data_IF_937950309742
#
_entry.id   IF_937950309742
#
_cell.length_a   1.000
_cell.length_b   1.000
_cell.length_c   1.000
_cell.angle_alpha   90.00
_cell.angle_beta   90.00
_cell.angle_gamma   90.00
#
_symmetry.space_group_name_H-M   'P 1'
#
loop_
_entity.id
_entity.type
_entity.pdbx_description
1 polymer ?
#
# COMPACT_ATOMS: atom_id res chain seq x y z
N UNK A 1 9.63 -15.37 13.19
CA UNK A 1 11.23 -14.27 13.15
C UNK A 1 11.14 -13.90 11.90
N UNK A 2 12.72 -12.84 11.73
CA UNK A 2 12.56 -12.38 10.65
C UNK A 2 14.30 -12.75 11.02
N UNK A 3 15.44 -12.77 9.94
CA UNK A 3 16.60 -12.64 10.53
C UNK A 3 17.38 -10.88 10.60
N UNK A 4 18.64 -10.99 11.57
CA UNK A 4 19.07 -9.79 11.92
C UNK A 4 19.11 -8.79 10.65
N UNK A 5 19.76 -9.01 9.49
CA UNK A 5 19.53 -8.50 8.17
C UNK A 5 18.48 -8.27 7.63
N UNK A 6 17.40 -8.36 7.99
CA UNK A 6 16.11 -9.00 7.72
C UNK A 6 15.20 -7.38 8.66
N UNK A 7 15.56 -7.77 9.68
CA UNK A 7 15.08 -6.75 10.48
C UNK A 7 15.95 -5.41 10.20
N UNK A 8 17.09 -5.15 9.99
CA UNK A 8 17.90 -4.11 9.46
C UNK A 8 17.54 -3.65 8.40
N UNK A 9 17.38 -4.34 7.54
CA UNK A 9 16.61 -3.87 5.68
C UNK A 9 15.33 -2.72 6.29
N UNK A 10 14.41 -3.63 6.82
CA UNK A 10 13.12 -2.85 6.75
C UNK A 10 13.60 -2.06 8.02
N UNK A 11 13.87 -1.83 8.80
CA UNK A 11 14.44 -0.18 9.50
C UNK A 11 14.75 0.23 9.18
N UNK A 12 16.16 0.53 8.50
CA UNK A 12 16.51 1.33 7.46
C UNK A 12 15.88 1.84 6.63
N UNK A 13 15.33 0.80 6.09
CA UNK A 13 14.16 1.75 4.97
C UNK A 13 12.91 2.51 5.46
N UNK A 14 12.37 2.40 6.53
CA UNK A 14 11.08 2.95 7.15
C UNK A 14 12.20 4.21 8.02
N UNK A 15 13.29 4.30 8.58
CA UNK A 15 13.73 5.22 9.19
C UNK A 15 14.29 6.38 7.94
N UNK A 16 14.23 5.91 6.69
CA UNK A 16 14.70 6.16 5.48
C UNK A 16 13.34 7.26 5.14
N UNK A 17 12.31 6.34 5.06
CA UNK A 17 10.97 7.22 4.85
C UNK A 17 10.34 8.52 5.84
N UNK A 18 10.58 8.21 6.86
CA UNK A 18 10.21 8.81 8.14
C UNK A 18 11.35 10.38 8.26
N UNK A 19 12.46 10.12 7.71
CA UNK A 19 13.58 11.51 7.55
C UNK A 19 13.38 12.16 6.22
N UNK A 20 12.33 11.97 5.49
CA UNK A 20 11.79 12.71 4.05
C UNK A 20 11.26 13.98 4.79
N UNK A 21 11.54 15.05 4.36
CA UNK A 21 10.79 15.91 5.16
C UNK A 21 9.97 16.65 3.63
N UNK A 22 8.73 16.41 3.96
CA UNK A 22 7.18 16.69 3.22
C UNK A 22 7.56 18.10 2.87
N UNK A 23 8.49 18.61 2.25
CA UNK A 23 7.94 20.32 1.68
C UNK A 23 7.36 20.37 0.15
N UNK A 24 7.97 19.34 -0.70
CA UNK A 24 7.29 19.38 -1.92
C UNK A 24 6.61 18.42 -2.57
N UNK A 25 5.95 18.30 -3.62
CA UNK A 25 5.54 16.88 -4.21
C UNK A 25 6.76 15.94 -4.54
N UNK A 26 7.69 16.25 -5.36
CA UNK A 26 8.98 15.58 -5.38
C UNK A 26 9.56 14.78 -3.74
N UNK A 27 9.47 15.08 -2.67
CA UNK A 27 10.14 14.68 -1.68
C UNK A 27 8.48 13.69 -1.09
N UNK A 28 7.26 13.92 -1.60
CA UNK A 28 5.82 13.05 -1.25
C UNK A 28 6.16 11.95 -2.21
N UNK A 29 6.85 12.08 -3.06
CA UNK A 29 6.74 10.67 -4.20
C UNK A 29 8.49 10.41 -3.80
N UNK A 30 9.76 11.03 -3.36
CA UNK A 30 10.32 10.11 -2.66
C UNK A 30 10.02 8.99 -1.83
N UNK A 31 8.98 9.55 -0.81
CA UNK A 31 8.87 9.46 0.43
C UNK A 31 7.66 8.39 0.36
N UNK A 32 6.90 8.37 -0.54
CA UNK A 32 5.59 7.07 -1.18
C UNK A 32 6.03 5.87 -1.51
N UNK A 33 7.80 6.27 -2.36
CA UNK A 33 8.24 5.39 -3.35
C UNK A 33 9.22 4.64 -2.72
N UNK A 34 9.60 5.11 -1.19
CA UNK A 34 10.76 4.75 0.07
C UNK A 34 9.58 3.56 0.71
N UNK A 35 8.40 4.38 1.18
CA UNK A 35 7.71 2.85 2.11
C UNK A 35 6.95 2.03 1.33
N UNK A 36 7.16 2.58 0.01
CA UNK A 36 6.53 1.36 -0.70
C UNK A 36 7.71 -0.03 -1.28
N UNK A 37 9.04 0.56 -1.40
CA UNK A 37 10.40 -0.61 -1.43
C UNK A 37 10.27 -1.58 0.02
N UNK A 38 10.26 -0.96 1.31
CA UNK A 38 9.66 -1.81 2.29
C UNK A 38 8.81 -2.06 2.27
N UNK A 39 7.45 -2.18 1.83
CA UNK A 39 6.48 -2.27 1.87
C UNK A 39 6.40 -3.97 0.76
N UNK A 40 7.23 -3.73 -0.51
CA UNK A 40 7.58 -4.72 -1.31
C UNK A 40 8.70 -6.09 -0.77
N UNK A 41 9.22 -5.20 0.31
CA UNK A 41 10.12 -6.49 0.31
C UNK A 41 9.42 -7.21 1.51
N UNK A 42 8.26 -7.11 2.40
CA UNK A 42 7.26 -7.59 3.24
C UNK A 42 6.47 -8.58 2.55
N UNK A 43 5.68 -7.69 1.69
CA UNK A 43 5.08 -9.04 1.30
C UNK A 43 5.77 -9.80 0.28
N UNK A 44 7.06 -9.59 -0.05
CA UNK A 44 7.62 -11.36 -0.67
C UNK A 44 7.63 -12.04 0.15
N UNK A 45 7.83 -11.65 1.67
CA UNK A 45 8.15 -12.98 2.91
C UNK A 45 6.83 -13.20 3.10
N UNK A 46 5.60 -12.75 2.71
CA UNK A 46 4.44 -13.20 3.48
C UNK A 46 4.16 -14.55 2.65
N UNK A 47 4.42 -15.13 1.34
CA UNK A 47 4.20 -16.54 0.84
C UNK A 47 5.38 -17.69 1.41
N UNK A 48 6.52 -17.28 2.06
CA UNK A 48 7.02 -17.89 2.89
C UNK A 48 6.78 -18.38 4.33
N UNK A 49 6.33 -16.83 4.80
CA UNK A 49 6.06 -17.12 6.16
C UNK A 49 4.87 -17.71 6.03
N UNK A 50 3.48 -17.66 5.20
CA UNK A 50 2.43 -18.42 5.25
C UNK A 50 2.58 -20.10 4.87
N UNK A 51 3.39 -20.19 3.79
CA UNK A 51 4.26 -22.00 3.61
C UNK A 51 4.70 -22.60 5.22
N UNK A 52 5.68 -21.57 5.96
CA UNK A 52 5.86 -22.19 7.24
C UNK A 52 4.48 -22.42 8.06
N UNK A 53 4.23 -21.42 8.24
CA UNK A 53 2.93 -22.12 9.27
C UNK A 53 1.37 -22.79 9.12
N UNK A 54 1.25 -23.07 7.77
CA UNK A 54 0.49 -23.90 6.94
C UNK A 54 1.42 -25.51 7.07
N UNK A 55 2.43 -25.37 6.71
CA UNK A 55 3.41 -26.90 6.33
C UNK A 55 3.11 -26.73 4.54
N UNK A 56 2.55 -26.11 4.21
CA UNK A 56 2.24 -26.28 2.44
C UNK A 56 3.85 -25.88 1.63
N UNK A 57 3.59 -25.94 0.13
CA UNK A 57 4.36 -25.51 -0.20
C UNK A 57 4.44 -24.28 -0.55
N UNK A 58 4.87 -23.37 -0.56
CA UNK A 58 5.45 -21.99 -1.28
C UNK A 58 4.72 -21.47 -2.61
N UNK A 59 3.48 -20.48 -2.28
CA UNK A 59 3.00 -20.11 -3.36
C UNK A 59 3.63 -19.63 -4.31
N UNK A 60 3.78 -19.48 -5.51
CA UNK A 60 4.24 -18.53 -6.52
C UNK A 60 3.07 -17.04 -6.72
N UNK A 61 3.44 -16.20 -6.22
CA UNK A 61 2.61 -14.90 -5.83
C UNK A 61 3.23 -13.82 -7.15
N UNK A 62 2.80 -13.38 -7.85
CA UNK A 62 3.06 -12.69 -8.71
C UNK A 62 2.73 -10.89 -7.96
N UNK A 63 3.83 -10.15 -8.23
CA UNK A 63 3.92 -9.03 -7.57
C UNK A 63 2.64 -7.79 -7.51
N UNK A 64 1.85 -7.66 -8.05
CA UNK A 64 0.10 -7.50 -7.75
C UNK A 64 -0.82 -8.09 -6.47
N UNK A 65 -0.75 -9.37 -7.06
CA UNK A 65 -1.29 -10.71 -5.95
C UNK A 65 -0.76 -10.13 -4.70
N UNK A 66 0.85 -10.67 -4.18
CA UNK A 66 1.82 -10.27 -2.88
C UNK A 66 1.17 -9.24 -2.36
N UNK A 67 1.23 -7.67 -2.96
CA UNK A 67 0.90 -6.31 -2.72
C UNK A 67 -0.98 -6.16 -2.43
N UNK A 68 -1.33 -7.18 -2.60
CA UNK A 68 -2.93 -7.03 -2.17
C UNK A 68 -3.57 -8.44 -1.67
N UNK A 69 -3.73 -8.76 -2.68
CA UNK A 69 -5.23 -10.34 -2.26
C UNK A 69 -4.23 -11.08 -1.35
N UNK A 70 -2.67 -11.18 -0.99
CA UNK A 70 -2.21 -12.70 -0.77
C UNK A 70 -1.92 -12.01 0.50
N UNK A 71 -1.60 -10.66 1.04
CA UNK A 71 -0.96 -10.02 1.87
C UNK A 71 -2.72 -9.67 2.89
N UNK A 72 -3.64 -9.72 1.94
CA UNK A 72 -4.74 -9.58 2.86
C UNK A 72 -5.55 -10.44 3.49
N UNK A 73 -5.18 -11.88 2.88
CA UNK A 73 -5.72 -13.18 3.64
C UNK A 73 -4.57 -13.49 4.55
N UNK A 74 -3.52 -13.04 4.26
CA UNK A 74 -2.39 -13.43 5.53
C UNK A 74 -2.16 -12.71 6.71
N UNK A 75 -2.98 -11.22 6.52
CA UNK A 75 -3.18 -10.88 8.05
C UNK A 75 -5.04 -10.73 8.32
N UNK A 76 -5.26 -10.51 7.66
CA UNK A 76 -6.95 -11.16 7.63
C UNK A 76 -7.77 -9.16 7.25
N UNK A 77 -8.37 -9.15 5.96
CA UNK A 77 -9.41 -7.85 6.22
C UNK A 77 -9.87 -7.21 7.34
N UNK A 78 -10.22 -8.06 8.13
CA UNK A 78 -11.10 -7.05 9.53
C UNK A 78 -9.96 -6.99 10.20
N UNK A 79 -9.12 -7.69 10.65
CA UNK A 79 -7.61 -6.74 11.34
C UNK A 79 -6.81 -5.71 10.55
N UNK A 80 -7.12 -6.09 9.29
CA UNK A 80 -6.29 -4.64 8.60
C UNK A 80 -7.16 -3.57 9.02
N UNK A 81 -8.69 -3.77 8.59
CA UNK A 81 -9.44 -2.74 8.69
C UNK A 81 -10.04 -1.96 10.24
N UNK A 82 -9.59 -2.82 11.29
CA UNK A 82 -9.55 -2.21 13.09
C UNK A 82 -8.89 -1.78 13.47
N UNK A 83 -7.71 -2.71 12.88
CA UNK A 83 -6.16 -1.68 12.79
C UNK A 83 -6.24 0.10 12.52
N UNK A 84 -6.54 0.02 11.06
CA UNK A 84 -6.29 1.77 10.20
C UNK A 84 -7.36 2.35 11.01
N UNK A 85 -8.78 2.02 11.61
CA UNK A 85 -9.47 2.85 12.60
C UNK A 85 -8.69 2.95 14.06
N UNK A 86 -8.23 2.27 14.48
CA UNK A 86 -7.67 2.08 15.78
C UNK A 86 -6.10 3.36 15.67
N UNK A 87 -5.50 3.32 14.23
CA UNK A 87 -4.70 4.11 14.16
C UNK A 87 -5.24 5.47 13.98
N UNK A 88 -6.30 5.86 13.34
CA UNK A 88 -7.42 6.93 13.25
C UNK A 88 -7.41 7.45 11.83
N UNK A 89 -7.08 5.93 10.77
CA UNK A 89 -6.80 6.22 9.47
C UNK A 89 -8.07 6.52 8.55
N UNK A 90 -9.22 6.42 9.15
CA UNK A 90 -10.72 6.83 8.30
C UNK A 90 -10.42 7.74 7.28
N UNK A 91 -9.87 9.00 8.10
CA UNK A 91 -10.09 9.90 7.43
C UNK A 91 -9.11 10.26 6.00
N UNK A 92 -8.38 9.70 6.41
CA UNK A 92 -7.11 9.49 4.99
C UNK A 92 -7.84 8.34 4.18
N UNK A 93 -8.30 7.73 4.35
CA UNK A 93 -9.35 6.86 3.18
C UNK A 93 -10.19 7.40 2.70
N UNK A 94 -11.08 8.45 3.45
CA UNK A 94 -12.01 9.65 3.22
C UNK A 94 -10.92 10.41 1.43
N UNK A 95 -10.29 10.83 2.37
CA UNK A 95 -9.45 11.92 1.34
C UNK A 95 -8.81 11.20 0.41
N UNK A 96 -8.19 10.17 0.05
CA UNK A 96 -7.89 8.98 -0.84
C UNK A 96 -9.36 9.20 -2.33
N UNK A 97 -9.92 9.01 -1.20
CA UNK A 97 -11.27 8.23 -2.77
C UNK A 97 -12.13 9.89 -3.21
N UNK A 98 -11.57 11.10 -1.98
CA UNK A 98 -11.71 12.37 -2.76
C UNK A 98 -11.27 12.71 -3.75
N UNK A 99 -9.95 12.31 -3.43
CA UNK A 99 -9.05 13.04 -4.39
C UNK A 99 -9.04 12.29 -6.03
N UNK A 100 -9.28 11.34 -5.83
CA UNK A 100 -9.22 10.03 -7.01
C UNK A 100 -9.85 10.55 -8.55
N UNK A 101 -11.11 11.06 -8.23
CA UNK A 101 -11.87 12.05 -9.51
C UNK A 101 -11.10 12.42 -10.44
N UNK A 102 -9.75 13.35 -9.84
CA UNK A 102 -8.91 14.03 -10.11
C UNK A 102 -7.41 13.24 -10.61
N UNK A 103 -7.62 12.19 -10.75
CA UNK A 103 -6.55 11.11 -11.36
C UNK A 103 -6.54 9.89 -11.88
N UNK A 104 -5.96 9.84 -12.74
CA UNK A 104 -5.93 7.85 -13.52
C UNK A 104 -5.90 7.14 -12.90
N UNK A 105 -6.12 6.50 -11.52
CA UNK A 105 -5.54 5.38 -10.72
C UNK A 105 -5.24 3.88 -11.78
N UNK A 106 -6.46 3.68 -11.64
CA UNK A 106 -5.83 2.29 -12.92
C UNK A 106 -5.64 2.36 -13.96
N UNK A 107 -4.18 1.66 -14.62
CA UNK A 107 -3.65 2.82 -16.26
C UNK A 107 -3.85 1.02 -16.87
N UNK A 108 -3.87 0.62 -17.56
CA UNK A 108 -3.98 -0.24 -18.78
C UNK A 108 -2.73 -0.30 -19.72
N UNK A 109 -1.60 -0.79 -19.87
CA UNK A 109 -0.40 -0.36 -20.65
C UNK A 109 -0.86 1.56 -20.88
N UNK A 110 -0.16 2.37 -20.12
CA UNK A 110 -0.78 3.86 -19.48
C UNK A 110 -2.18 4.15 -20.75
N UNK A 111 -3.44 3.40 -20.95
CA UNK A 111 -4.41 4.06 -20.76
C UNK A 111 -5.60 3.91 -19.50
N UNK A 112 -6.24 5.07 -18.75
CA UNK A 112 -6.87 5.22 -18.32
C UNK A 112 -8.15 3.98 -18.09
N UNK A 113 -8.41 3.72 -17.00
CA UNK A 113 -9.45 3.04 -16.78
C UNK A 113 -10.53 3.46 -15.99
N UNK A 114 -11.29 4.29 -16.52
CA UNK A 114 -11.96 5.48 -15.43
C UNK A 114 -13.24 4.50 -15.20
N UNK A 115 -14.13 3.22 -15.27
CA UNK A 115 -14.46 2.33 -14.65
C UNK A 115 -14.20 1.48 -13.60
N UNK A 116 -12.62 0.97 -13.26
CA UNK A 116 -12.12 0.34 -12.55
C UNK A 116 -11.41 1.26 -11.76
N UNK A 117 -11.49 2.58 -11.57
CA UNK A 117 -11.06 3.60 -10.91
C UNK A 117 -12.60 4.13 -9.85
N UNK A 118 -13.48 4.05 -10.37
CA UNK A 118 -15.14 3.72 -9.85
C UNK A 118 -15.11 2.65 -9.15
N UNK A 119 -14.38 2.00 -9.44
CA UNK A 119 -14.55 0.23 -8.49
C UNK A 119 -14.31 0.35 -7.17
N UNK A 120 -13.07 0.82 -7.70
CA UNK A 120 -12.23 1.58 -6.23
C UNK A 120 -12.70 2.24 -5.60
N UNK A 121 -12.91 3.51 -5.96
CA UNK A 121 -13.79 4.54 -5.14
C UNK A 121 -14.86 3.76 -3.97
N UNK A 122 -15.84 2.88 -4.74
CA UNK A 122 -16.89 2.64 -4.64
C UNK A 122 -16.24 1.69 -3.28
N UNK A 123 -15.18 0.62 -3.83
CA UNK A 123 -14.45 -0.40 -2.80
C UNK A 123 -14.11 0.56 -1.44
N UNK A 124 -13.54 2.14 -1.83
CA UNK A 124 -13.45 2.18 -0.52
C UNK A 124 -14.60 2.78 0.35
N UNK A 125 -15.44 3.14 -0.01
CA UNK A 125 -16.58 3.53 0.66
C UNK A 125 -17.28 2.34 1.58
N UNK A 126 -16.98 1.35 0.85
CA UNK A 126 -17.79 0.36 1.22
C UNK A 126 -17.66 -0.46 2.87
N UNK A 127 -18.58 -0.50 3.26
CA UNK A 127 -18.88 -0.73 4.67
C UNK A 127 -18.30 -2.22 4.95
N UNK A 128 -18.03 -3.15 4.45
CA UNK A 128 -17.72 -4.41 4.24
C UNK A 128 -16.01 -4.14 4.09
N UNK A 129 -15.10 -4.79 5.10
CA UNK A 129 -14.11 -4.98 5.57
C UNK A 129 -13.66 -5.34 4.59
N UNK A 130 -13.31 -6.91 3.85
CA UNK A 130 -13.08 -7.60 2.89
C UNK A 130 -13.16 -6.17 1.30
N UNK A 131 -13.83 -5.73 1.03
CA UNK A 131 -14.15 -5.14 -0.19
C UNK A 131 -13.32 -3.46 0.10
N UNK A 132 -13.30 -3.11 1.19
CA UNK A 132 -12.60 -1.31 1.89
C UNK A 132 -11.32 -1.95 1.23
N UNK A 133 -10.59 -2.82 2.25
CA UNK A 133 -9.16 -3.32 2.65
C UNK A 133 -8.53 -3.73 1.37
N UNK A 134 -9.80 -4.69 -0.07
CA UNK A 134 -8.93 -4.90 -1.53
C UNK A 134 -8.88 -3.77 -2.32
N UNK A 135 -10.03 -2.38 -1.96
CA UNK A 135 -9.66 -1.25 -2.32
C UNK A 135 -8.67 -0.91 -2.22
N UNK A 136 -8.55 -0.24 -0.95
CA UNK A 136 -7.12 0.41 -0.92
C UNK A 136 -6.00 -0.33 -0.81
N UNK A 137 -5.97 -1.48 -1.11
CA UNK A 137 -5.00 -2.18 -0.76
C UNK A 137 -4.53 -2.30 -2.95
N UNK A 138 -5.36 -2.27 -3.58
CA UNK A 138 -4.87 -2.01 -4.95
C UNK A 138 -5.14 -0.87 -5.40
N UNK A 139 -5.76 0.38 -4.63
CA UNK A 139 -5.10 1.86 -4.59
C UNK A 139 -3.94 2.17 -4.97
N UNK A 140 -2.98 1.95 -3.31
CA UNK A 140 -1.86 2.15 -3.54
C UNK A 140 -0.90 1.50 -4.03
N UNK A 141 -1.37 0.53 -4.37
CA UNK A 141 -0.27 -0.56 -5.26
C UNK A 141 -0.26 0.20 -6.92
N UNK A 142 -1.45 0.40 -7.17
CA UNK A 142 -2.15 1.10 -8.45
C UNK A 142 -0.81 3.06 -8.40
N UNK A 143 -1.22 3.69 -7.73
CA UNK A 143 0.00 4.79 -7.08
C UNK A 143 0.93 5.03 -7.40
N UNK A 144 1.44 3.55 -7.16
CA UNK A 144 2.89 3.40 -7.14
C UNK A 144 3.17 2.72 -8.73
N UNK A 145 2.20 2.13 -9.31
CA UNK A 145 2.79 1.71 -10.70
C UNK A 145 2.85 3.32 -11.47
N UNK A 146 1.79 4.35 -11.15
CA UNK A 146 1.65 5.17 -11.86
C UNK A 146 3.16 6.41 -11.72
N UNK A 147 3.13 6.10 -10.11
CA UNK A 147 4.32 7.10 -10.29
C UNK A 147 6.10 6.36 -10.64
N UNK A 148 5.57 5.33 -10.47
CA UNK A 148 6.91 4.36 -11.78
C UNK A 148 6.91 4.90 -13.47
N UNK A 149 5.68 4.45 -13.66
CA UNK A 149 5.79 4.44 -15.19
C UNK A 149 4.78 5.42 -15.77
N UNK A 150 3.74 6.41 -15.13
CA UNK A 150 3.22 7.61 -15.71
C UNK A 150 4.24 8.49 -16.03
N UNK A 151 3.15 10.23 -16.38
CA UNK A 151 3.86 11.15 -16.66
C UNK A 151 4.91 11.89 -15.67
N UNK A 152 6.06 12.10 -16.16
CA UNK A 152 6.99 12.61 -15.10
C UNK A 152 6.93 14.41 -15.10
N UNK A 153 5.76 14.05 -14.45
CA UNK A 153 5.30 15.80 -14.54
C UNK A 153 5.21 15.79 -12.66
N UNK A 154 5.84 17.09 -12.45
CA UNK A 154 5.96 17.06 -10.71
C UNK A 154 4.76 18.38 -10.84
N UNK A 155 3.89 18.13 -10.41
CA UNK A 155 2.63 19.08 -10.13
C UNK A 155 1.59 19.08 -8.52
N UNK A 156 1.65 20.28 -8.55
CA UNK A 156 1.32 20.47 -6.96
C UNK A 156 0.12 19.73 -6.10
N UNK A 157 -0.80 19.51 -7.12
CA UNK A 157 -2.33 19.29 -7.05
C UNK A 157 -1.86 17.25 -6.75
N UNK A 158 -1.07 16.90 -7.19
CA UNK A 158 -0.71 15.34 -6.78
C UNK A 158 -0.52 15.02 -5.33
N UNK A 159 -0.26 15.91 -4.81
CA UNK A 159 -0.11 16.29 -3.32
C UNK A 159 -1.58 15.80 -2.35
N UNK A 160 -2.87 15.97 -2.90
CA UNK A 160 -4.01 15.74 -2.72
C UNK A 160 -4.00 14.02 -2.96
N UNK A 161 -3.29 13.43 -3.37
CA UNK A 161 -3.54 11.87 -3.54
C UNK A 161 -2.22 11.80 -2.66
N UNK A 162 -1.38 11.53 -2.72
CA UNK A 162 0.09 11.33 -2.29
C UNK A 162 -0.01 11.41 -0.86
N UNK A 163 -0.56 12.33 0.07
CA UNK A 163 -0.48 12.54 1.41
C UNK A 163 -1.27 11.94 2.13
N UNK A 164 -2.65 11.57 1.86
CA UNK A 164 -2.99 10.22 2.77
C UNK A 164 -2.79 8.77 1.89
N UNK A 165 -2.17 8.88 0.60
CA UNK A 165 -1.82 7.04 0.28
C UNK A 165 -0.67 6.90 1.23
N UNK A 166 0.12 7.79 1.57
CA UNK A 166 1.49 7.82 2.30
C UNK A 166 1.31 7.39 3.99
N UNK A 167 0.16 8.22 4.64
CA UNK A 167 -0.01 8.20 5.72
C UNK A 167 -0.59 6.61 5.91
N UNK A 168 -1.78 6.60 4.99
CA UNK A 168 -2.00 4.79 4.51
C UNK A 168 -1.41 3.91 4.35
N UNK A 169 0.21 4.19 3.97
CA UNK A 169 0.93 3.03 3.65
C UNK A 169 1.69 2.91 5.07
N UNK A 170 2.06 3.74 5.30
CA UNK A 170 3.15 4.22 6.71
C UNK A 170 2.49 3.26 7.99
N UNK A 171 1.24 3.71 7.97
CA UNK A 171 0.35 2.27 9.24
C UNK A 171 0.38 1.19 8.87
N UNK A 172 -0.21 0.75 7.32
CA UNK A 172 0.16 -0.90 7.13
C UNK A 172 1.36 -1.19 6.77
N UNK A 173 2.71 -0.50 7.00
CA UNK A 173 3.79 -1.18 6.67
C UNK A 173 4.07 -2.15 8.11
N UNK A 174 4.11 -0.95 9.11
CA UNK A 174 4.46 -1.67 10.55
C UNK A 174 3.67 -3.01 10.94
N UNK A 175 2.25 -3.06 10.48
CA UNK A 175 1.54 -4.22 10.66
C UNK A 175 1.91 -5.19 9.71
N UNK A 176 2.17 -5.06 8.33
CA UNK A 176 2.70 -6.18 8.20
C UNK A 176 4.32 -7.00 8.50
N UNK A 177 4.92 -5.94 8.85
CA UNK A 177 6.28 -6.48 9.52
C UNK A 177 5.91 -7.06 10.76
N UNK A 178 5.12 -6.50 11.89
CA UNK A 178 4.80 -7.25 13.09
C UNK A 178 4.15 -8.30 12.83
N UNK A 179 3.43 -8.95 11.27
CA UNK A 179 2.86 -10.27 11.46
C UNK A 179 3.67 -11.49 10.98
N UNK A 180 4.81 -10.72 9.92
CA UNK A 180 6.11 -11.81 9.24
C UNK A 180 6.52 -12.04 10.02
N UNK A 181 7.15 -10.91 11.37
CA UNK A 181 7.80 -11.22 12.47
C UNK A 181 7.80 -11.63 13.78
N UNK A 182 6.16 -12.14 13.47
CA UNK A 182 5.90 -13.60 14.73
C UNK A 182 6.40 -14.56 14.19
#
# INVERSE_FOLDING_TARGET
>A
MLSPDQQDFYNRWLQKADNIVDEDVASLIDKYVTLFINYNFLYNIVPIKKAQETGNAREQVGDRAGATTFTIDFLGAAAIAHYLTQQGLDNQIQALYQAMPHFNIDLNRGTPQPNRDQQLINGLQSAVPATKILALMKTLYSIRCNIVHGEKGLHQYQEMLLSPAIQLLRGIVPLVYARVNA
#
